data_IF_143882123535
#
_entry.id   IF_143882123535
#
_cell.length_a   1.000
_cell.length_b   1.000
_cell.length_c   1.000
_cell.angle_alpha   90.00
_cell.angle_beta   90.00
_cell.angle_gamma   90.00
#
_symmetry.space_group_name_H-M   'P 1'
#
loop_
_entity.id
_entity.type
_entity.pdbx_description
1 polymer ?
#
# COMPACT_ATOMS: atom_id res chain seq x y z
N UNK A 1 -22.84 -20.19 1.37
CA UNK A 1 -21.72 -19.44 0.43
C UNK A 1 -20.66 -19.03 0.96
N UNK A 2 -19.87 -19.74 0.43
CA UNK A 2 -18.77 -20.60 1.00
C UNK A 2 -17.59 -18.62 0.52
N UNK A 3 -17.09 -17.88 1.39
CA UNK A 3 -16.32 -17.07 1.02
C UNK A 3 -15.01 -17.65 0.22
N UNK A 4 -14.59 -16.72 -0.50
CA UNK A 4 -13.41 -17.42 -1.17
C UNK A 4 -12.15 -17.15 -0.19
N UNK A 5 -11.01 -17.75 -0.54
CA UNK A 5 -9.89 -17.81 0.08
C UNK A 5 -9.32 -15.72 0.13
N UNK A 6 -9.38 -15.35 -1.06
CA UNK A 6 -8.80 -13.97 -1.41
C UNK A 6 -9.91 -12.78 -0.37
N UNK A 7 -11.31 -13.42 -0.97
CA UNK A 7 -12.43 -12.44 0.35
C UNK A 7 -11.96 -12.62 1.82
N UNK A 8 -11.31 -13.85 2.27
CA UNK A 8 -10.78 -13.90 3.54
C UNK A 8 -10.23 -12.70 3.88
N UNK A 9 -9.03 -13.16 3.02
CA UNK A 9 -7.75 -12.30 3.27
C UNK A 9 -8.00 -10.42 3.42
N UNK A 10 -9.01 -10.49 2.33
CA UNK A 10 -9.54 -8.90 2.17
C UNK A 10 -10.09 -8.73 3.97
N UNK A 11 -10.81 -9.51 4.17
CA UNK A 11 -11.81 -9.25 5.50
C UNK A 11 -11.32 -9.14 6.62
N UNK A 12 -10.21 -10.02 6.74
CA UNK A 12 -8.99 -9.73 7.69
C UNK A 12 -7.97 -8.97 7.70
N UNK A 13 -7.74 -8.15 6.54
CA UNK A 13 -6.92 -6.68 6.33
C UNK A 13 -7.84 -5.69 7.20
N UNK A 14 -9.68 -5.56 6.37
CA UNK A 14 -9.93 -5.02 6.92
C UNK A 14 -10.59 -5.04 8.47
N UNK A 15 -10.69 -5.75 9.17
CA UNK A 15 -10.71 -5.73 10.52
C UNK A 15 -9.36 -5.69 10.96
N UNK A 16 -8.66 -5.82 10.53
CA UNK A 16 -7.45 -5.22 10.87
C UNK A 16 -7.32 -3.63 11.32
N UNK A 17 -7.67 -2.89 10.34
CA UNK A 17 -7.53 -1.66 9.72
C UNK A 17 -8.78 -1.32 10.87
N UNK A 18 -10.09 -1.26 11.15
CA UNK A 18 -11.02 -0.95 11.89
C UNK A 18 -10.61 -0.94 13.50
N UNK A 19 -9.47 -1.90 13.88
CA UNK A 19 -8.93 -2.12 14.97
C UNK A 19 -7.74 -1.60 15.23
N UNK A 20 -6.90 -0.69 14.22
CA UNK A 20 -5.50 -0.42 14.05
C UNK A 20 -6.01 1.27 15.19
N UNK A 21 -5.02 2.11 15.60
CA UNK A 21 -5.21 3.21 16.03
C UNK A 21 -3.81 3.84 14.78
N UNK A 22 -4.26 5.32 14.93
CA UNK A 22 -3.96 6.39 14.02
C UNK A 22 -2.22 5.90 13.52
N UNK A 23 -1.34 5.43 14.60
CA UNK A 23 -0.36 5.46 14.04
C UNK A 23 0.43 4.04 13.53
N UNK A 24 -0.80 2.92 13.78
CA UNK A 24 -0.59 2.07 12.93
C UNK A 24 -1.22 2.12 11.36
N UNK A 25 -2.11 2.39 11.70
CA UNK A 25 -2.85 2.96 9.98
C UNK A 25 -1.82 3.93 9.18
N UNK A 26 -0.78 4.50 10.02
CA UNK A 26 -0.11 5.57 8.93
C UNK A 26 1.02 4.18 8.54
N UNK A 27 1.75 3.65 9.36
CA UNK A 27 2.42 2.49 9.06
C UNK A 27 2.05 1.72 7.93
N UNK A 28 0.72 1.41 7.92
CA UNK A 28 0.35 0.50 6.42
C UNK A 28 -0.07 1.39 5.35
N UNK A 29 -0.33 2.26 5.60
CA UNK A 29 -0.21 3.72 4.90
C UNK A 29 0.75 3.65 3.82
N UNK A 30 1.68 3.39 4.57
CA UNK A 30 3.70 3.55 3.82
C UNK A 30 3.47 2.00 3.03
N UNK A 31 3.08 1.20 3.56
CA UNK A 31 3.49 -0.26 3.35
C UNK A 31 2.56 -0.10 1.58
N UNK A 32 1.09 0.20 1.80
CA UNK A 32 0.60 0.49 0.87
C UNK A 32 0.86 1.30 -0.58
N UNK A 33 1.73 2.31 -0.10
CA UNK A 33 2.15 3.16 -0.98
C UNK A 33 3.27 2.45 -1.81
N UNK A 34 3.87 1.83 -0.98
CA UNK A 34 5.35 1.06 -0.79
C UNK A 34 4.91 -0.22 -2.33
N UNK A 35 3.66 -0.89 -1.87
CA UNK A 35 3.30 -2.09 -3.07
C UNK A 35 2.09 -1.40 -4.14
N UNK A 36 1.85 -0.04 -3.89
CA UNK A 36 1.24 0.50 -5.92
C UNK A 36 1.80 0.93 -6.25
N UNK A 37 3.62 1.55 -5.81
CA UNK A 37 4.28 2.28 -7.03
C UNK A 37 5.36 1.22 -7.36
N UNK A 38 6.03 0.81 -8.44
CA UNK A 38 7.25 0.47 -8.82
C UNK A 38 8.11 0.66 -8.08
N UNK A 39 9.33 0.01 -7.36
CA UNK A 39 10.62 0.55 -6.53
C UNK A 39 11.27 1.10 -7.56
N UNK A 40 11.41 2.53 -7.60
CA UNK A 40 12.55 3.04 -8.36
C UNK A 40 13.87 2.58 -8.05
N UNK A 41 14.53 2.02 -8.93
CA UNK A 41 15.89 1.26 -8.39
C UNK A 41 16.80 2.37 -7.52
N UNK A 42 16.93 3.54 -7.87
CA UNK A 42 17.19 5.09 -7.29
C UNK A 42 17.40 4.96 -5.46
N UNK A 43 16.27 4.40 -5.46
CA UNK A 43 16.08 4.63 -3.66
C UNK A 43 16.27 3.56 -3.04
N UNK A 44 16.56 2.15 -3.85
CA UNK A 44 17.07 1.31 -3.15
C UNK A 44 18.44 1.62 -2.53
N UNK A 45 18.86 2.32 -3.34
CA UNK A 45 20.58 2.91 -2.78
C UNK A 45 20.23 3.85 -1.06
N UNK A 46 19.15 4.82 -1.52
CA UNK A 46 18.93 5.55 -0.46
C UNK A 46 18.36 4.73 1.16
N UNK A 47 16.93 4.09 0.52
CA UNK A 47 16.93 2.85 1.46
C UNK A 47 17.85 2.04 2.49
N UNK A 48 19.00 1.79 2.06
CA UNK A 48 20.17 0.97 2.08
C UNK A 48 21.05 1.74 3.71
N UNK A 49 21.07 2.88 3.45
CA UNK A 49 21.80 3.76 4.78
C UNK A 49 20.65 3.75 5.62
N UNK A 50 19.19 3.39 5.37
CA UNK A 50 18.41 3.48 6.30
C UNK A 50 17.84 2.38 7.21
N UNK A 51 17.88 0.97 6.19
CA UNK A 51 18.05 -0.36 7.00
C UNK A 51 18.75 -0.83 7.89
N UNK A 52 19.44 0.37 8.94
CA UNK A 52 20.13 0.06 10.23
C UNK A 52 18.68 -0.55 11.01
N UNK A 53 18.78 -2.11 10.25
CA UNK A 53 18.60 -2.94 11.61
C UNK A 53 17.69 -2.50 13.12
N UNK A 54 16.68 -2.36 12.89
CA UNK A 54 15.57 -2.36 14.27
C UNK A 54 15.44 -4.01 13.82
N UNK A 55 15.91 -4.73 14.01
CA UNK A 55 15.62 -6.06 14.98
C UNK A 55 15.38 -6.18 15.65
N UNK A 56 14.26 -5.88 16.38
CA UNK A 56 13.92 -5.97 17.97
C UNK A 56 13.02 -5.63 18.21
N UNK A 57 11.73 -5.97 17.83
CA UNK A 57 10.24 -5.93 17.91
C UNK A 57 9.43 -6.54 17.49
N UNK A 58 8.81 -8.61 18.29
CA UNK A 58 8.01 -8.74 16.80
C UNK A 58 6.54 -7.80 17.69
N UNK A 59 6.19 -7.31 16.86
CA UNK A 59 4.41 -6.42 17.37
C UNK A 59 4.03 -6.90 16.37
N UNK A 60 2.74 -7.61 16.75
CA UNK A 60 1.63 -7.68 15.96
C UNK A 60 1.06 -6.92 14.92
N UNK A 61 2.10 -5.80 14.48
CA UNK A 61 1.49 -5.23 13.70
C UNK A 61 2.53 -5.75 12.50
N UNK A 62 3.42 -5.61 13.26
CA UNK A 62 4.77 -6.55 11.57
C UNK A 62 4.36 -7.29 11.60
N UNK A 63 3.59 -8.47 11.93
CA UNK A 63 3.20 -10.08 11.61
C UNK A 63 1.91 -9.73 10.19
N UNK A 64 0.80 -8.62 10.87
CA UNK A 64 -0.39 -8.41 9.85
C UNK A 64 0.40 -7.48 8.78
N UNK A 65 1.46 -7.12 8.77
CA UNK A 65 2.05 -5.86 7.79
C UNK A 65 2.31 -6.69 6.62
N UNK A 66 3.29 -7.78 7.48
CA UNK A 66 3.91 -9.08 6.76
C UNK A 66 3.07 -9.72 5.66
N UNK A 67 2.10 -10.08 6.51
CA UNK A 67 0.97 -11.49 5.87
C UNK A 67 -0.07 -10.60 4.77
N UNK A 68 -0.47 -9.45 5.10
CA UNK A 68 -0.79 -8.37 3.96
C UNK A 68 -0.04 -7.89 2.61
N UNK A 69 1.58 -8.09 3.21
CA UNK A 69 2.07 -7.76 1.92
C UNK A 69 2.40 -8.69 0.44
N UNK A 70 2.04 -10.34 1.30
CA UNK A 70 2.22 -11.12 0.95
C UNK A 70 0.81 -11.54 0.27
N UNK A 71 -0.42 -11.55 0.75
CA UNK A 71 -1.73 -11.41 -0.10
C UNK A 71 -2.12 -10.21 -1.09
N UNK A 72 -1.58 -9.32 -0.74
CA UNK A 72 -1.71 -7.20 -1.73
C UNK A 72 -0.58 -8.03 -3.28
N UNK A 73 0.11 -8.89 -2.84
CA UNK A 73 1.00 -9.31 -4.01
C UNK A 73 0.43 -10.42 -5.13
N UNK A 74 0.10 -11.30 -4.33
CA UNK A 74 -1.73 -12.13 -4.77
C UNK A 74 -2.63 -12.31 -5.52
N UNK A 75 -3.00 -10.80 -4.95
CA UNK A 75 -3.88 -9.93 -5.29
C UNK A 75 -4.31 -9.46 -6.72
N UNK A 76 -5.72 -10.01 -7.25
CA UNK A 76 -5.90 -8.99 -8.48
C UNK A 76 -5.84 -8.06 -8.40
N UNK A 77 -6.19 -6.96 -9.38
CA UNK A 77 -6.24 -5.80 -9.97
C UNK A 77 -7.50 -5.20 -8.78
N UNK A 78 -8.84 -6.09 -9.25
CA UNK A 78 -9.85 -5.79 -8.59
C UNK A 78 -9.90 -6.11 -7.34
N UNK A 79 -9.18 -6.49 -6.43
CA UNK A 79 -9.72 -7.41 -4.90
C UNK A 79 -8.79 -6.26 -4.31
N UNK A 80 -7.65 -5.83 -5.00
CA UNK A 80 -7.19 -4.55 -4.23
C UNK A 80 -8.10 -3.15 -4.53
N UNK A 81 -8.86 -2.97 -5.77
CA UNK A 81 -9.74 -1.41 -5.86
C UNK A 81 -10.68 -1.86 -4.66
N UNK A 82 -11.25 -3.13 -4.35
CA UNK A 82 -12.51 -3.62 -3.80
C UNK A 82 -11.79 -2.60 -2.32
N UNK A 83 -10.28 -3.45 -1.83
CA UNK A 83 -9.29 -2.80 -0.61
C UNK A 83 -9.88 -1.42 -0.70
N UNK A 84 -9.12 -0.91 -1.41
CA UNK A 84 -8.79 0.86 -1.75
C UNK A 84 -10.58 1.35 -1.36
N UNK A 85 -11.81 0.60 -1.90
CA UNK A 85 -13.24 1.08 -1.96
C UNK A 85 -13.78 0.95 -0.42
N UNK A 86 -13.17 0.19 0.33
CA UNK A 86 -13.66 -0.15 1.59
C UNK A 86 -12.98 0.52 2.73
N UNK A 87 -11.85 1.09 2.61
CA UNK A 87 -11.06 2.05 2.95
C UNK A 87 -11.44 3.17 2.99
N UNK A 88 -12.07 3.98 1.78
CA UNK A 88 -12.49 5.04 1.33
C UNK A 88 -13.57 4.96 2.18
N UNK A 89 -14.86 4.49 2.26
CA UNK A 89 -15.75 3.81 3.08
C UNK A 89 -15.55 4.36 4.62
N UNK A 90 -14.61 3.47 5.23
CA UNK A 90 -14.11 3.69 6.42
C UNK A 90 -13.90 4.96 7.11
N UNK A 91 -12.56 5.50 6.03
CA UNK A 91 -11.98 6.42 6.72
C UNK A 91 -11.26 7.32 4.81
N UNK A 92 -12.10 8.48 4.34
CA UNK A 92 -11.61 9.00 2.99
C UNK A 92 -10.46 9.72 3.36
N UNK A 93 -10.29 10.60 4.21
CA UNK A 93 -8.64 11.06 4.94
C UNK A 93 -7.57 10.43 3.95
N UNK A 94 -7.77 8.53 5.44
CA UNK A 94 -6.95 7.87 4.73
C UNK A 94 -6.22 7.40 3.32
N UNK A 95 -7.56 7.64 1.83
CA UNK A 95 -7.59 7.06 0.87
C UNK A 95 -6.96 8.66 -0.36
N UNK A 96 -7.28 9.83 0.53
CA UNK A 96 -6.72 11.13 0.13
C UNK A 96 -5.50 11.20 0.32
N UNK A 97 -4.85 10.63 1.80
CA UNK A 97 -3.29 10.85 1.89
C UNK A 97 -2.70 9.61 0.96
N UNK A 98 -3.08 8.67 0.62
CA UNK A 98 -2.49 7.19 -0.24
C UNK A 98 -2.88 7.98 -1.73
N UNK A 99 -3.36 8.09 -2.36
CA UNK A 99 -3.48 9.30 -3.54
C UNK A 99 -2.69 10.53 -3.86
N UNK A 100 -2.67 11.13 -2.69
CA UNK A 100 -1.18 12.52 -2.68
C UNK A 100 -0.11 11.87 -2.75
N UNK A 101 0.02 10.61 -1.59
CA UNK A 101 1.58 9.65 -1.81
C UNK A 101 1.90 9.04 -2.80
N UNK A 102 1.13 8.35 -3.67
CA UNK A 102 1.19 7.89 -4.48
C UNK A 102 1.31 9.14 -5.84
N UNK A 103 0.65 9.72 -6.00
CA UNK A 103 0.86 10.73 -6.95
C UNK A 103 2.47 11.47 -6.78
N UNK A 104 2.29 12.03 -5.98
CA UNK A 104 4.18 12.78 -5.58
C UNK A 104 5.06 11.65 -5.87
N UNK A 105 4.91 10.07 -5.56
CA UNK A 105 6.31 9.23 -5.97
C UNK A 105 6.18 8.95 -7.33
N UNK A 106 5.22 9.25 -7.81
CA UNK A 106 4.86 8.94 -9.83
C UNK A 106 5.32 9.99 -10.33
N UNK A 107 5.13 11.40 -9.67
CA UNK A 107 5.46 12.41 -10.62
C UNK A 107 6.79 12.83 -10.79
N UNK A 108 7.80 11.84 -10.11
CA UNK A 108 9.47 11.96 -10.64
C UNK A 108 9.74 10.43 -11.85
N UNK A 109 8.62 10.40 -12.37
CA UNK A 109 8.73 9.78 -14.03
C UNK A 109 8.02 10.88 -15.03
N UNK A 110 8.53 12.14 -15.01
CA UNK A 110 7.91 13.01 -16.49
C UNK A 110 9.14 12.65 -17.18
N UNK A 111 8.68 11.63 -18.06
CA UNK A 111 8.65 11.32 -19.59
C UNK A 111 8.14 10.25 -20.20
N UNK A 112 7.05 10.06 -19.43
CA UNK A 112 5.74 9.96 -21.28
C UNK A 112 4.88 10.80 -21.88
N UNK A 113 5.52 12.27 -22.85
CA UNK A 113 4.87 12.61 -23.75
C UNK A 113 3.79 12.05 -23.88
N UNK A 114 2.39 12.45 -23.98
CA UNK A 114 1.24 12.24 -24.70
C UNK A 114 1.38 13.48 -26.23
N UNK A 115 1.26 12.97 -27.23
CA UNK A 115 1.26 12.92 -28.91
C UNK A 115 0.80 14.10 -28.86
N UNK A 116 1.95 15.68 -29.79
CA UNK A 116 1.09 16.58 -30.93
C UNK A 116 1.30 16.40 -32.13
N UNK A 117 0.62 15.59 -33.26
CA UNK A 117 0.59 16.36 -34.78
C UNK A 117 1.55 17.41 -35.35
N UNK A 118 1.56 16.74 -36.47
CA UNK A 118 1.15 17.74 -37.66
C UNK A 118 2.34 19.23 -38.09
N UNK A 119 2.92 18.85 -38.84
CA UNK A 119 3.21 19.26 -40.30
C UNK A 119 4.55 18.68 -40.92
#
# INVERSE_FOLDING_TARGET
>A
MSLSREEQELRCVLSWFANWEDQQREQFLNALVEKAVPPDIDQLFQGLNQLTLNSSCHSMLQCQLRLFSQWFDSWTCHLRNILLYNLHCYDPKFVEKFHTLVNQRCSTEDQCSPEEKKM
#
